data_IF_105365194978
#
_entry.id   IF_105365194978
#
_cell.length_a   1.000
_cell.length_b   1.000
_cell.length_c   1.000
_cell.angle_alpha   90.00
_cell.angle_beta   90.00
_cell.angle_gamma   90.00
#
_symmetry.space_group_name_H-M   'P 1'
#
loop_
_entity.id
_entity.type
_entity.pdbx_description
1 polymer ?
#
# COMPACT_ATOMS: atom_id res chain seq x y z
N UNK A 1 13.36 -15.48 5.49
CA UNK A 1 12.16 -14.33 4.79
C UNK A 1 12.26 -13.77 5.83
N UNK A 2 11.31 -11.90 5.53
CA UNK A 2 11.30 -10.88 6.40
C UNK A 2 9.75 -11.06 6.54
N UNK A 3 9.55 -10.48 7.84
CA UNK A 3 7.84 -10.45 8.21
C UNK A 3 7.81 -8.84 7.79
N UNK A 4 6.59 -8.74 7.33
CA UNK A 4 6.26 -7.05 6.69
C UNK A 4 5.17 -6.80 7.39
N UNK A 5 4.43 -5.99 7.69
CA UNK A 5 2.96 -5.29 7.83
C UNK A 5 2.39 -5.00 6.58
N UNK A 6 1.06 -5.19 5.82
CA UNK A 6 0.40 -4.47 5.03
C UNK A 6 0.46 -3.03 4.98
N UNK A 7 0.66 -1.89 4.34
CA UNK A 7 0.69 -0.66 4.38
C UNK A 7 -0.69 -0.69 5.24
N UNK A 8 -1.12 0.53 6.26
CA UNK A 8 -2.40 0.71 6.57
C UNK A 8 -3.07 -0.16 7.36
N UNK A 9 -2.48 -1.67 7.63
CA UNK A 9 -3.30 -2.73 8.31
C UNK A 9 -2.71 -2.85 9.85
N UNK A 10 -1.71 -2.07 10.29
CA UNK A 10 -1.32 -1.16 11.71
C UNK A 10 -1.16 0.07 12.17
N UNK A 11 -1.89 0.16 13.26
CA UNK A 11 -1.14 1.22 13.72
C UNK A 11 0.07 0.71 14.92
N UNK A 12 1.27 1.40 14.38
CA UNK A 12 2.40 1.05 14.90
C UNK A 12 2.42 1.76 16.50
N UNK A 13 1.86 3.50 16.16
CA UNK A 13 1.86 3.96 17.53
C UNK A 13 1.23 3.71 18.76
N UNK A 14 -0.48 3.02 18.32
CA UNK A 14 -1.66 2.49 18.77
C UNK A 14 -1.13 1.08 19.60
N UNK A 15 -0.14 0.25 18.64
CA UNK A 15 0.12 -1.44 18.97
C UNK A 15 1.50 -1.62 19.31
N UNK A 16 2.88 -0.81 19.44
CA UNK A 16 4.00 -0.88 19.55
C UNK A 16 4.71 -2.04 19.85
N UNK A 17 4.16 -2.81 20.67
CA UNK A 17 4.91 -3.70 21.13
C UNK A 17 4.52 -4.95 19.65
N UNK A 18 3.25 -5.19 18.91
CA UNK A 18 3.09 -5.85 17.92
C UNK A 18 4.22 -5.28 16.34
N UNK A 19 3.98 -3.93 16.53
CA UNK A 19 5.06 -3.13 15.73
C UNK A 19 6.25 -3.84 15.44
N UNK A 20 7.22 -3.74 16.83
CA UNK A 20 8.39 -4.28 17.32
C UNK A 20 8.56 -6.24 16.85
N UNK A 21 7.70 -6.73 16.63
CA UNK A 21 7.69 -8.09 16.11
C UNK A 21 7.98 -8.20 14.59
N UNK A 22 7.87 -7.00 13.81
CA UNK A 22 7.96 -7.34 12.22
C UNK A 22 9.73 -6.97 12.05
N UNK A 23 10.02 -7.77 11.66
CA UNK A 23 11.30 -7.13 10.37
C UNK A 23 11.73 -5.58 9.91
N UNK A 24 10.47 -5.49 9.38
CA UNK A 24 10.35 -3.86 8.96
C UNK A 24 8.61 -3.59 9.40
N UNK A 25 8.76 -2.39 9.64
CA UNK A 25 7.15 -1.73 9.41
C UNK A 25 7.04 -0.90 8.68
N UNK A 26 6.16 -0.63 7.72
CA UNK A 26 5.34 -0.28 6.33
C UNK A 26 4.31 0.37 6.88
N UNK A 27 4.64 1.89 6.73
CA UNK A 27 3.81 2.77 7.22
C UNK A 27 2.20 2.78 6.39
N UNK A 28 1.32 4.03 7.09
CA UNK A 28 0.26 4.14 6.25
C UNK A 28 0.61 4.75 5.15
N UNK A 29 -0.02 4.84 4.05
CA UNK A 29 0.48 5.87 2.53
C UNK A 29 0.00 7.32 3.35
N UNK A 30 1.35 8.08 3.11
CA UNK A 30 0.99 9.47 3.11
C UNK A 30 1.07 10.28 1.80
N UNK A 31 0.20 11.61 1.30
CA UNK A 31 0.37 11.92 0.66
C UNK A 31 0.91 13.53 0.84
N UNK A 32 0.73 14.15 0.17
CA UNK A 32 1.27 15.90 -0.02
C UNK A 32 0.60 16.78 1.63
N UNK A 33 -0.70 16.74 1.00
CA UNK A 33 -1.65 17.34 1.65
C UNK A 33 -2.12 16.26 3.13
N UNK A 34 -3.12 16.66 3.95
CA UNK A 34 -4.01 15.81 4.24
C UNK A 34 -5.10 15.15 4.11
N UNK A 35 -5.65 14.23 4.38
CA UNK A 35 -6.78 13.57 4.14
C UNK A 35 -7.56 13.35 5.35
N UNK A 36 -8.64 13.76 5.23
CA UNK A 36 -9.61 13.02 5.93
C UNK A 36 -10.21 11.31 5.79
N UNK A 37 -10.01 11.50 4.42
CA UNK A 37 -10.80 9.70 3.85
C UNK A 37 -12.26 10.28 3.27
N UNK A 38 -12.69 8.66 3.06
CA UNK A 38 -14.04 9.12 2.95
C UNK A 38 -15.24 9.03 4.21
N UNK A 39 -16.50 9.47 3.73
CA UNK A 39 -17.65 9.25 4.91
C UNK A 39 -17.44 7.97 6.15
N UNK A 40 -17.78 7.64 7.07
CA UNK A 40 -17.97 6.26 7.52
C UNK A 40 -19.28 6.19 7.04
N UNK A 41 -19.95 4.83 6.85
CA UNK A 41 -18.93 3.70 6.76
C UNK A 41 -17.83 3.36 6.13
N UNK A 42 -17.02 2.87 6.90
CA UNK A 42 -16.15 3.27 5.94
C UNK A 42 -15.03 1.81 5.64
N UNK A 43 -15.73 0.56 6.43
CA UNK A 43 -15.01 -0.96 7.08
C UNK A 43 -15.79 -1.27 7.55
N UNK A 44 -16.30 -3.04 6.81
CA UNK A 44 -17.33 -3.66 7.24
C UNK A 44 -16.80 -4.97 7.05
N UNK A 45 -16.71 -6.07 7.85
CA UNK A 45 -16.18 -7.66 7.78
C UNK A 45 -17.38 -8.04 7.16
N UNK A 46 -16.90 -9.52 5.98
CA UNK A 46 -17.29 -10.14 5.43
C UNK A 46 -17.44 -11.76 6.31
N UNK A 47 -18.15 -12.83 5.82
CA UNK A 47 -17.79 -14.14 5.79
C UNK A 47 -16.22 -14.52 5.46
N UNK A 48 -15.93 -14.40 4.98
CA UNK A 48 -14.41 -14.68 4.47
C UNK A 48 -13.81 -13.44 4.17
N UNK A 49 -13.97 -12.49 4.99
CA UNK A 49 -12.48 -10.73 4.79
C UNK A 49 -13.38 -10.01 5.34
N UNK A 50 -12.31 -8.27 5.06
CA UNK A 50 -13.10 -7.30 5.31
C UNK A 50 -13.14 -6.59 4.29
N UNK A 51 -14.04 -5.08 3.75
CA UNK A 51 -13.84 -4.55 2.81
C UNK A 51 -13.07 -3.11 3.34
N UNK A 52 -12.49 -2.48 2.96
CA UNK A 52 -12.61 -0.96 3.46
C UNK A 52 -12.88 -0.43 1.96
N UNK A 53 -13.27 1.19 2.72
CA UNK A 53 -13.01 2.38 2.18
C UNK A 53 -12.42 3.86 2.46
N UNK A 54 -11.31 3.43 2.87
CA UNK A 54 -10.53 4.23 4.00
C UNK A 54 -10.59 5.59 3.07
N UNK A 55 -10.46 5.74 1.81
CA UNK A 55 -10.15 7.33 0.84
C UNK A 55 -8.62 7.96 1.10
N UNK A 56 -7.68 6.89 1.55
CA UNK A 56 -6.25 7.47 1.76
C UNK A 56 -6.29 7.99 3.01
N UNK A 57 -6.99 8.20 4.26
CA UNK A 57 -6.76 9.19 5.84
C UNK A 57 -5.54 9.34 6.19
N UNK A 58 -4.92 10.41 6.11
CA UNK A 58 -3.24 10.45 6.12
C UNK A 58 -2.77 11.91 6.87
N UNK A 59 -2.33 12.13 7.39
CA UNK A 59 -1.63 13.57 8.38
C UNK A 59 -1.40 14.51 6.84
N UNK A 60 -0.81 14.02 6.03
CA UNK A 60 0.07 14.65 5.13
C UNK A 60 1.46 14.24 5.61
N UNK A 61 2.35 14.97 4.57
CA UNK A 61 3.85 14.37 4.40
C UNK A 61 4.33 15.71 5.76
N UNK A 62 3.66 16.88 5.81
CA UNK A 62 4.53 17.53 6.66
C UNK A 62 3.69 17.02 8.16
N UNK A 63 2.99 17.16 8.51
CA UNK A 63 2.68 16.95 10.18
C UNK A 63 2.80 14.90 10.41
N UNK A 64 3.36 14.35 8.76
CA UNK A 64 4.25 13.02 8.98
C UNK A 64 5.67 13.17 9.60
N UNK A 65 6.22 14.13 9.31
CA UNK A 65 7.83 14.15 8.99
C UNK A 65 7.84 15.05 10.64
N UNK A 66 6.52 16.22 10.96
CA UNK A 66 7.18 16.47 12.12
C UNK A 66 6.48 15.61 13.53
N UNK A 67 5.69 15.26 13.25
CA UNK A 67 4.99 14.19 14.27
C UNK A 67 4.48 12.97 14.54
N UNK A 68 4.79 12.01 13.59
CA UNK A 68 4.50 11.05 13.51
C UNK A 68 5.95 9.86 13.08
N UNK A 69 7.22 10.43 12.27
CA UNK A 69 8.04 9.68 11.81
C UNK A 69 8.96 9.66 13.23
N UNK A 70 9.59 10.92 13.51
CA UNK A 70 10.21 10.81 15.16
C UNK A 70 9.98 9.49 15.78
N UNK A 71 8.11 9.35 16.11
CA UNK A 71 7.32 8.43 17.26
C UNK A 71 8.14 7.15 16.80
N UNK A 72 8.08 6.70 15.24
CA UNK A 72 7.79 5.80 14.68
C UNK A 72 9.35 5.34 14.52
N UNK A 73 10.59 6.25 14.49
CA UNK A 73 11.78 5.59 14.48
C UNK A 73 12.48 5.44 15.85
N UNK A 74 11.64 5.70 17.00
CA UNK A 74 11.90 5.29 18.25
C UNK A 74 11.36 3.74 18.50
N UNK A 75 10.74 2.98 17.56
CA UNK A 75 10.03 1.48 17.99
C UNK A 75 11.37 1.22 17.71
N UNK A 76 12.53 0.94 16.95
CA UNK A 76 13.57 0.67 16.94
C UNK A 76 13.32 -0.47 15.60
N UNK A 77 12.32 -0.31 14.74
CA UNK A 77 11.97 -1.54 13.57
C UNK A 77 12.19 -0.72 11.99
N UNK A 78 13.37 -1.48 10.83
CA UNK A 78 13.61 -0.24 9.94
C UNK A 78 11.98 0.19 9.39
N UNK A 79 11.91 1.05 9.03
CA UNK A 79 10.35 1.68 8.72
C UNK A 79 10.62 1.98 6.87
N UNK A 80 9.61 1.53 6.11
CA UNK A 80 9.36 1.52 4.86
C UNK A 80 8.49 2.40 5.46
N UNK A 81 8.22 3.70 3.89
CA UNK A 81 6.92 4.77 3.82
C UNK A 81 5.79 4.48 2.77
N UNK A 82 5.02 4.09 2.87
CA UNK A 82 4.34 4.14 1.69
C UNK A 82 4.19 5.61 1.15
N UNK A 83 3.87 6.08 0.53
CA UNK A 83 3.49 7.28 -0.34
C UNK A 83 2.47 6.91 -1.68
N UNK A 84 1.27 7.43 -1.43
CA UNK A 84 0.53 8.00 -2.19
C UNK A 84 0.35 9.23 -3.15
N UNK A 85 -0.51 9.78 -4.23
CA UNK A 85 -0.98 11.03 -4.53
C UNK A 85 -2.08 10.79 -5.40
N UNK A 86 -2.42 12.00 -6.19
CA UNK A 86 -3.30 12.12 -7.09
C UNK A 86 -3.11 12.16 -8.71
N UNK A 87 -1.46 12.91 -8.23
CA UNK A 87 -0.68 13.44 -10.08
C UNK A 87 1.06 12.85 -9.62
N UNK A 88 1.42 12.72 -10.99
CA UNK A 88 3.30 12.26 -10.16
C UNK A 88 3.71 13.23 -9.75
N UNK A 89 3.47 14.47 -9.94
CA UNK A 89 3.85 15.32 -9.06
C UNK A 89 3.70 15.39 -7.53
N UNK A 90 2.78 14.33 -6.96
CA UNK A 90 2.10 14.14 -5.44
C UNK A 90 3.21 13.34 -4.96
N UNK A 91 3.68 12.25 -5.72
CA UNK A 91 4.36 11.10 -5.71
C UNK A 91 5.90 11.83 -5.80
N UNK A 92 6.36 12.41 -6.65
CA UNK A 92 7.28 12.98 -6.82
C UNK A 92 8.13 14.32 -5.23
N UNK A 93 6.72 15.10 -4.79
CA UNK A 93 7.16 16.00 -3.73
C UNK A 93 7.20 14.75 -2.52
N UNK A 94 6.15 14.29 -2.27
CA UNK A 94 6.26 13.16 -0.62
C UNK A 94 7.80 12.42 -0.87
N UNK A 95 8.62 11.67 -2.19
CA UNK A 95 9.37 11.30 -2.42
C UNK A 95 10.51 11.80 -1.74
N UNK A 96 10.52 13.31 -2.66
CA UNK A 96 11.49 13.89 -2.34
C UNK A 96 11.47 14.55 -0.74
N UNK A 97 10.77 14.74 -0.43
CA UNK A 97 10.91 15.02 1.05
C UNK A 97 11.42 13.66 1.97
N UNK A 98 11.13 12.46 1.93
CA UNK A 98 11.59 11.82 2.55
C UNK A 98 12.96 11.07 2.23
N UNK A 99 13.49 11.63 0.91
CA UNK A 99 14.75 11.05 0.25
C UNK A 99 15.84 11.24 1.36
N UNK A 100 15.89 12.56 2.62
CA UNK A 100 17.11 12.78 3.02
C UNK A 100 16.50 12.14 4.21
N UNK A 101 15.52 11.41 4.55
CA UNK A 101 15.16 10.76 5.87
C UNK A 101 16.38 9.80 6.35
N UNK A 102 17.05 9.56 7.41
CA UNK A 102 17.40 8.83 7.70
C UNK A 102 16.92 7.56 8.47
N UNK A 103 15.88 7.88 8.81
CA UNK A 103 15.05 7.26 9.47
C UNK A 103 14.39 6.23 8.55
N UNK A 104 14.18 6.35 6.95
CA UNK A 104 13.17 5.70 6.22
C UNK A 104 14.14 4.78 5.45
N UNK A 105 14.36 3.55 5.55
CA UNK A 105 14.81 2.41 4.77
C UNK A 105 14.78 2.29 3.27
N UNK A 106 12.98 2.32 3.36
CA UNK A 106 12.76 2.28 1.39
C UNK A 106 11.48 3.07 1.72
N UNK A 107 11.16 3.49 0.62
CA UNK A 107 9.85 3.81 -0.11
C UNK A 107 9.15 2.92 -0.90
N UNK A 108 7.42 2.48 -0.42
CA UNK A 108 6.63 1.62 -1.24
C UNK A 108 5.41 2.97 -1.90
N UNK A 109 5.92 2.88 -3.43
CA UNK A 109 4.88 3.57 -3.99
C UNK A 109 3.71 3.13 -4.29
N UNK A 110 2.12 3.48 -3.90
CA UNK A 110 0.72 2.90 -3.47
C UNK A 110 0.14 3.68 -4.84
N UNK A 111 0.81 2.38 -5.89
CA UNK A 111 0.39 2.34 -7.72
C UNK A 111 -0.96 2.89 -7.17
N UNK A 112 -1.98 2.34 -7.19
CA UNK A 112 -3.32 1.43 -7.33
C UNK A 112 -4.08 1.11 -6.24
N UNK A 113 -4.96 2.18 -5.30
CA UNK A 113 -5.41 2.50 -4.36
C UNK A 113 -6.96 2.57 -5.44
N UNK A 114 -7.71 1.60 -5.06
CA UNK A 114 -9.08 1.18 -5.08
C UNK A 114 -10.04 1.85 -5.10
N UNK A 115 -9.60 2.40 -3.52
CA UNK A 115 -10.72 3.78 -2.67
C UNK A 115 -10.68 4.64 -3.36
N UNK A 116 -10.10 5.87 -4.61
CA UNK A 116 -9.73 6.88 -4.83
C UNK A 116 -10.25 6.28 -7.14
N UNK A 117 -10.77 7.59 -7.36
CA UNK A 117 -11.50 7.36 -8.82
C UNK A 117 -9.89 7.51 -9.16
N UNK A 118 -8.90 8.17 -9.08
CA UNK A 118 -7.60 9.35 -9.62
C UNK A 118 -6.41 8.84 -9.11
N UNK A 119 -5.90 7.62 -9.77
CA UNK A 119 -4.83 7.17 -9.74
C UNK A 119 -3.83 7.35 -11.30
N UNK A 120 -2.45 7.53 -10.97
CA UNK A 120 -2.04 7.67 -12.59
C UNK A 120 -2.26 6.43 -13.07
N UNK A 121 -2.31 6.06 -14.40
CA UNK A 121 -2.37 4.94 -15.03
C UNK A 121 -1.33 4.26 -15.34
N UNK A 122 -0.42 5.14 -15.65
CA UNK A 122 0.69 4.78 -16.04
C UNK A 122 1.91 4.70 -14.50
N UNK A 123 2.10 3.03 -14.56
CA UNK A 123 3.16 2.93 -13.20
C UNK A 123 4.64 3.05 -13.19
N UNK A 124 5.16 2.95 -14.71
CA UNK A 124 6.31 3.35 -15.58
C UNK A 124 6.68 4.79 -15.36
N UNK A 125 5.88 5.39 -15.50
CA UNK A 125 6.14 7.23 -15.73
C UNK A 125 6.09 7.63 -14.13
N UNK A 126 5.38 6.80 -13.11
CA UNK A 126 5.71 7.22 -11.33
C UNK A 126 6.99 6.66 -10.98
N UNK A 127 7.64 5.58 -11.35
CA UNK A 127 8.44 4.92 -10.98
C UNK A 127 9.98 5.64 -11.52
N UNK A 128 9.82 6.31 -12.80
CA UNK A 128 11.09 7.16 -13.04
C UNK A 128 10.99 7.90 -12.90
N UNK A 129 9.81 8.86 -12.56
CA UNK A 129 10.20 10.53 -12.01
C UNK A 129 10.28 10.38 -10.55
N UNK A 130 9.94 9.64 -9.47
CA UNK A 130 9.69 9.07 -8.19
C UNK A 130 11.43 8.78 -8.07
N UNK A 131 12.23 7.69 -8.56
CA UNK A 131 13.51 7.46 -9.04
C UNK A 131 14.72 8.26 -9.65
N UNK A 132 14.47 9.33 -10.06
CA UNK A 132 14.78 10.70 -10.27
C UNK A 132 14.99 11.44 -8.95
N UNK A 133 14.31 11.48 -8.16
CA UNK A 133 13.73 12.24 -7.26
C UNK A 133 14.69 11.72 -5.47
N UNK A 134 15.33 10.52 -5.72
CA UNK A 134 15.47 9.76 -4.52
C UNK A 134 16.04 8.86 -4.98
N UNK A 135 17.22 8.50 -3.87
CA UNK A 135 18.21 7.13 -4.44
C UNK A 135 17.74 5.92 -3.45
N UNK A 136 16.74 6.42 -2.37
CA UNK A 136 16.35 5.21 -1.55
C UNK A 136 15.52 3.84 -2.55
N UNK A 137 15.84 2.79 -1.60
CA UNK A 137 15.00 1.74 -2.49
C UNK A 137 13.25 1.66 -3.08
N UNK A 138 12.70 1.89 -3.65
CA UNK A 138 11.17 1.78 -4.43
C UNK A 138 10.55 0.06 -4.45
N UNK A 139 10.06 0.28 -3.87
CA UNK A 139 8.96 -1.48 -3.92
C UNK A 139 7.42 -0.86 -4.59
N UNK A 140 7.24 -0.92 -5.84
CA UNK A 140 6.07 -0.77 -6.97
C UNK A 140 5.01 -1.31 -6.31
N UNK A 141 3.72 -0.56 -5.73
CA UNK A 141 2.78 -1.18 -4.83
C UNK A 141 1.80 -1.85 -5.92
N UNK A 142 1.32 -2.98 -6.36
CA UNK A 142 0.33 -3.13 -7.70
C UNK A 142 -1.05 -4.24 -7.19
N UNK A 143 -2.16 -3.40 -8.33
CA UNK A 143 -2.93 -4.64 -8.02
C UNK A 143 -3.05 -5.71 -8.48
N UNK A 144 -4.16 -7.12 -8.41
CA UNK A 144 -4.18 -8.09 -8.91
C UNK A 144 -5.50 -7.60 -9.99
N UNK A 145 -6.14 -5.91 -10.00
CA UNK A 145 -6.53 -5.74 -10.60
C UNK A 145 -6.46 -4.72 -12.06
N UNK A 146 -5.61 -5.03 -13.24
CA UNK A 146 -5.12 -4.91 -13.73
C UNK A 146 -5.38 -5.72 -15.12
N UNK A 147 -5.54 -5.21 -16.46
CA UNK A 147 -5.60 -6.10 -17.42
C UNK A 147 -4.48 -6.62 -17.88
N UNK A 148 -3.28 -6.46 -17.53
CA UNK A 148 -1.75 -6.78 -17.78
C UNK A 148 -0.91 -6.78 -16.60
N UNK A 149 -0.79 -7.54 -15.64
CA UNK A 149 0.49 -7.47 -14.87
C UNK A 149 1.53 -7.91 -15.04
N UNK A 150 1.92 -8.14 -15.82
CA UNK A 150 3.39 -9.18 -16.03
C UNK A 150 3.41 -7.54 -16.80
N UNK A 151 2.89 -6.89 -17.69
CA UNK A 151 3.22 -6.02 -18.40
C UNK A 151 3.17 -4.70 -17.62
N UNK A 152 2.83 -4.54 -16.35
CA UNK A 152 2.52 -3.58 -15.47
C UNK A 152 3.96 -3.54 -14.45
N UNK A 153 4.38 -4.85 -14.33
CA UNK A 153 5.40 -5.08 -13.62
C UNK A 153 6.40 -5.34 -14.09
N UNK A 154 7.37 -5.30 -15.65
CA UNK A 154 7.83 -5.09 -16.41
C UNK A 154 8.29 -3.59 -16.29
N UNK A 155 7.43 -2.73 -16.62
CA UNK A 155 7.37 -1.50 -17.21
C UNK A 155 7.82 -0.75 -15.55
N UNK A 156 7.76 -1.72 -14.22
CA UNK A 156 7.91 -1.17 -13.07
C UNK A 156 9.19 -1.50 -12.89
N UNK A 157 9.97 -2.41 -13.34
CA UNK A 157 11.20 -2.71 -12.91
C UNK A 157 11.95 -2.02 -14.14
N UNK A 158 11.15 -1.63 -15.33
CA UNK A 158 12.57 -0.81 -16.50
C UNK A 158 12.72 0.32 -16.22
N UNK A 159 11.58 0.76 -15.16
CA UNK A 159 11.46 2.32 -14.60
C UNK A 159 12.50 2.70 -13.79
N UNK A 160 12.94 1.37 -12.75
CA UNK A 160 13.84 1.57 -11.53
C UNK A 160 13.74 1.72 -10.46
N UNK A 161 12.32 0.49 -10.03
CA UNK A 161 11.97 -0.17 -9.16
C UNK A 161 12.94 -1.15 -8.30
N UNK A 162 12.97 -1.18 -7.15
CA UNK A 162 14.10 -2.15 -6.75
C UNK A 162 13.08 -3.03 -6.17
N UNK A 163 12.10 -3.46 -6.17
CA UNK A 163 11.06 -4.61 -6.02
C UNK A 163 9.63 -4.22 -5.74
N UNK A 164 8.55 -4.95 -5.93
CA UNK A 164 7.09 -5.14 -5.89
C UNK A 164 6.73 -5.38 -4.76
N UNK A 165 5.44 -4.97 -4.32
CA UNK A 165 4.65 -5.16 -3.39
C UNK A 165 3.18 -5.80 -3.83
N UNK A 166 2.63 -6.90 -3.44
CA UNK A 166 1.54 -7.70 -4.31
C UNK A 166 0.81 -8.40 -3.10
N UNK A 167 -0.58 -8.45 -3.17
CA UNK A 167 -0.96 -7.30 -4.11
C UNK A 167 -1.61 -6.06 -2.95
N UNK A 168 -2.30 -4.92 -4.11
CA UNK A 168 -3.36 -4.28 -3.07
C UNK A 168 -4.75 -4.79 -2.64
N UNK A 169 -5.49 -4.46 -2.02
CA UNK A 169 -7.18 -4.63 -2.20
C UNK A 169 -7.13 -5.11 -3.19
N UNK A 170 -8.47 -5.88 -3.89
CA UNK A 170 -9.07 -5.70 -4.90
C UNK A 170 -11.06 -5.33 -4.73
N UNK A 171 -11.44 -4.99 -5.32
CA UNK A 171 -12.76 -4.24 -5.28
C UNK A 171 -13.62 -4.98 -5.22
N UNK A 172 -14.34 -4.89 -4.11
CA UNK A 172 -15.33 -5.73 -3.68
C UNK A 172 -17.05 -4.93 -3.19
N UNK A 173 -17.93 -5.15 -3.14
CA UNK A 173 -19.36 -5.18 -2.84
C UNK A 173 -19.98 -5.98 -1.62
N UNK A 174 -20.39 -5.58 -0.63
CA UNK A 174 -21.40 -6.25 0.85
C UNK A 174 -22.78 -5.40 0.59
N UNK A 175 -23.33 -6.10 0.91
CA UNK A 175 -24.94 -5.52 0.95
C UNK A 175 -25.23 -6.19 2.21
N UNK A 176 -26.00 -5.58 2.90
CA UNK A 176 -27.04 -5.87 4.54
C UNK A 176 -28.02 -6.52 3.90
N UNK A 177 -28.33 -7.69 4.55
CA UNK A 177 -29.14 -8.70 4.10
C UNK A 177 -30.45 -8.05 4.30
N UNK A 178 -31.16 -7.58 4.81
CA UNK A 178 -32.36 -7.09 5.35
C UNK A 178 -32.60 -5.85 4.34
N UNK A 179 -31.59 -5.04 4.27
CA UNK A 179 -31.95 -4.02 3.49
C UNK A 179 -31.69 -4.11 2.08
N UNK A 180 -30.76 -4.83 1.35
CA UNK A 180 -30.08 -4.88 0.41
C UNK A 180 -29.05 -3.96 0.04
N UNK A 181 -29.11 -2.71 0.42
CA UNK A 181 -28.36 -1.67 0.33
C UNK A 181 -26.81 -2.04 1.03
N UNK A 182 -25.66 -1.20 -0.15
CA UNK A 182 -24.38 -1.42 0.36
C UNK A 182 -24.05 -1.39 2.04
N UNK A 183 -23.20 -1.99 2.45
CA UNK A 183 -23.07 -1.52 3.92
C UNK A 183 -21.63 -0.61 3.94
N UNK A 184 -20.95 -0.32 2.82
CA UNK A 184 -20.25 1.16 3.14
C UNK A 184 -20.97 2.41 2.45
N UNK A 185 -20.58 3.26 3.00
CA UNK A 185 -21.01 4.51 2.77
C UNK A 185 -20.78 4.89 1.37
N UNK A 186 -19.44 4.67 0.50
CA UNK A 186 -18.76 4.78 -0.62
C UNK A 186 -19.80 3.39 -1.82
N UNK A 187 -20.61 2.54 -0.89
CA UNK A 187 -20.49 1.66 -1.72
C UNK A 187 -19.72 0.00 -1.90
N UNK A 188 -18.73 0.48 -3.07
CA UNK A 188 -17.55 -0.64 -2.97
C UNK A 188 -16.52 -0.19 -2.10
N UNK A 189 -15.43 -0.95 -1.85
CA UNK A 189 -14.55 -1.05 -0.98
C UNK A 189 -13.32 -1.86 -1.34
N UNK A 190 -12.29 -1.58 -1.09
CA UNK A 190 -11.17 -2.72 -1.23
C UNK A 190 -11.35 -4.00 -0.33
N UNK A 191 -11.39 -5.00 -0.91
CA UNK A 191 -11.43 -6.44 -0.26
C UNK A 191 -10.23 -7.00 0.44
N UNK A 192 -10.07 -7.60 1.17
CA UNK A 192 -8.92 -8.21 2.04
C UNK A 192 -9.28 -9.23 3.03
N UNK A 193 -8.44 -9.83 3.43
CA UNK A 193 -8.51 -11.05 3.74
C UNK A 193 -8.54 -12.27 3.68
N UNK A 194 -9.00 -13.45 4.07
CA UNK A 194 -8.25 -14.89 3.56
C UNK A 194 -8.78 -15.50 2.06
N UNK A 195 -9.69 -14.91 1.99
CA UNK A 195 -10.40 -14.89 0.51
C UNK A 195 -9.65 -14.03 -0.71
N UNK A 196 -8.80 -13.15 -0.29
CA UNK A 196 -7.66 -12.86 -1.47
C UNK A 196 -6.44 -13.55 -1.79
N UNK A 197 -6.40 -14.08 -0.93
CA UNK A 197 -5.17 -15.22 -0.88
C UNK A 197 -4.96 -16.49 -2.20
N UNK A 198 -5.74 -16.73 -3.02
CA UNK A 198 -5.79 -17.45 -4.32
C UNK A 198 -5.36 -16.40 -5.40
N UNK A 199 -5.79 -15.24 -5.42
CA UNK A 199 -5.67 -13.90 -5.80
C UNK A 199 -4.21 -13.15 -5.69
N UNK A 200 -3.61 -12.88 -4.82
CA UNK A 200 -2.70 -12.85 -4.46
C UNK A 200 -1.51 -13.78 -4.76
N UNK A 201 -1.54 -15.24 -4.66
CA UNK A 201 -0.48 -16.13 -4.96
C UNK A 201 -0.59 -16.18 -6.98
N UNK A 202 -1.45 -16.08 -7.30
CA UNK A 202 -1.57 -16.00 -8.99
C UNK A 202 -0.93 -14.43 -9.54
N UNK A 203 -0.95 -13.30 -8.71
CA UNK A 203 -0.49 -12.33 -8.79
C UNK A 203 1.12 -12.14 -8.61
N UNK A 204 1.66 -12.95 -7.87
CA UNK A 204 2.86 -13.13 -7.01
C UNK A 204 3.43 -14.51 -8.34
N UNK A 205 3.09 -15.39 -8.53
CA UNK A 205 3.42 -15.74 -9.56
C UNK A 205 3.29 -15.57 -10.78
N UNK A 206 2.67 -14.78 -11.24
CA UNK A 206 2.74 -13.89 -12.34
C UNK A 206 4.22 -13.28 -12.45
N UNK A 207 4.13 -11.99 -11.74
CA UNK A 207 5.37 -11.29 -11.70
C UNK A 207 6.61 -11.41 -11.19
N UNK A 208 7.03 -12.93 -10.60
CA UNK A 208 7.94 -13.51 -10.49
C UNK A 208 8.23 -14.57 -11.55
N UNK A 209 7.65 -15.18 -12.81
CA UNK A 209 7.68 -14.98 -13.84
C UNK A 209 8.28 -13.90 -14.72
N UNK A 210 7.96 -12.92 -14.62
CA UNK A 210 8.00 -11.79 -15.29
C UNK A 210 9.08 -10.42 -15.21
N UNK A 211 9.98 -10.80 -13.95
CA UNK A 211 10.57 -9.54 -13.72
C UNK A 211 11.52 -10.50 -12.72
N UNK A 212 12.82 -10.21 -12.15
CA UNK A 212 13.68 -10.32 -11.63
C UNK A 212 13.69 -9.72 -9.78
N UNK A 213 12.91 -9.06 -10.00
CA UNK A 213 12.52 -7.58 -9.00
C UNK A 213 12.40 -8.50 -8.03
N UNK A 214 12.93 -8.33 -6.50
CA UNK A 214 12.28 -9.12 -5.25
C UNK A 214 10.32 -9.16 -4.48
N UNK A 215 9.91 -9.66 -4.67
CA UNK A 215 8.81 -10.03 -3.86
C UNK A 215 8.48 -9.72 -2.58
N UNK A 216 7.50 -8.81 -2.28
CA UNK A 216 6.88 -8.92 -0.97
C UNK A 216 5.84 -9.26 -1.16
N UNK A 217 5.55 -10.42 -1.06
CA UNK A 217 3.87 -11.07 -1.26
C UNK A 217 2.69 -10.76 0.48
N UNK A 218 1.78 -10.75 0.04
CA UNK A 218 0.37 -10.08 0.73
C UNK A 218 -0.41 -10.28 -0.07
N UNK A 219 -1.92 -10.52 1.38
CA UNK A 219 -2.90 -10.36 0.93
C UNK A 219 -3.67 -11.95 1.26
N UNK A 220 -4.44 -12.14 2.04
CA UNK A 220 -4.90 -13.79 2.83
C UNK A 220 -4.06 -14.36 3.73
N UNK A 221 -2.41 -13.69 3.48
CA UNK A 221 -1.25 -14.45 4.58
C UNK A 221 -2.39 -14.64 6.03
N UNK A 222 -2.46 -15.94 6.76
CA UNK A 222 -3.17 -16.03 7.95
C UNK A 222 -2.35 -16.97 8.61
N UNK A 223 -0.65 -17.53 8.28
CA UNK A 223 -0.32 -19.05 8.69
C UNK A 223 0.97 -18.68 8.44
N UNK A 224 2.50 -18.87 9.38
CA UNK A 224 3.45 -19.24 9.24
C UNK A 224 4.20 -20.07 7.99
N UNK A 225 2.93 -20.67 8.06
CA UNK A 225 2.92 -21.79 7.14
C UNK A 225 2.21 -22.00 5.75
N UNK A 226 2.98 -22.99 4.55
CA UNK A 226 2.32 -22.72 3.61
C UNK A 226 0.92 -23.74 3.27
#
# INVERSE_FOLDING_TARGET
>A
MRLLNASGCLDALAAPEVARTLDVFVTKTVTPLAREGNAPVRIAETELGMLNAIGLANPGIDAFLEQHLPRLAELGVPLWVSVGGFSLEDYVQVAGRLAARGEVEALELNLSCPNVDEVPENVGEVVAAVRAATDKPLYAKLSAAVADLGATARAAEAAGADGLSLVNTVRGLALDERTLQPVLDRGVGGLSGPVLRPVALAAVHTCFRETRLPIVGMGGVSRGRP
#
